data_IF_109880359113
#
_entry.id   IF_109880359113
#
_cell.length_a   1.000
_cell.length_b   1.000
_cell.length_c   1.000
_cell.angle_alpha   90.00
_cell.angle_beta   90.00
_cell.angle_gamma   90.00
#
_symmetry.space_group_name_H-M   'P 1'
#
loop_
_entity.id
_entity.type
_entity.pdbx_description
1 polymer ?
#
# COMPACT_ATOMS: atom_id res chain seq x y z
N UNK A 1 1.34 17.33 25.21
CA UNK A 1 0.99 16.28 25.57
C UNK A 1 -0.56 16.51 24.07
N UNK A 2 -0.24 15.78 23.18
CA UNK A 2 -1.04 15.59 21.95
C UNK A 2 -2.56 15.36 22.88
N UNK A 3 -3.26 16.47 21.83
CA UNK A 3 -5.29 15.89 22.37
C UNK A 3 -5.44 14.56 21.82
N UNK A 4 -5.88 13.71 22.81
CA UNK A 4 -6.77 12.81 22.59
C UNK A 4 -8.02 12.99 22.50
N UNK A 5 -8.87 13.13 21.45
CA UNK A 5 -10.16 13.12 20.91
C UNK A 5 -10.76 11.65 21.27
N UNK A 6 -11.65 11.75 21.93
CA UNK A 6 -12.58 11.02 22.20
C UNK A 6 -13.73 10.63 21.37
N UNK A 7 -13.64 9.57 20.64
CA UNK A 7 -14.64 9.46 19.60
C UNK A 7 -15.48 7.45 19.85
N UNK A 8 -17.07 8.60 20.47
CA UNK A 8 -18.38 7.15 20.61
C UNK A 8 -18.49 6.48 18.88
N UNK A 9 -17.92 5.44 18.63
CA UNK A 9 -17.80 4.49 17.75
C UNK A 9 -18.63 3.55 18.06
N UNK A 10 -19.96 3.41 17.28
CA UNK A 10 -20.55 2.34 17.29
C UNK A 10 -20.70 1.02 15.96
N UNK A 11 -20.73 0.33 16.66
CA UNK A 11 -20.12 -1.03 15.73
C UNK A 11 -20.96 -1.74 16.11
N UNK A 12 -21.64 -2.52 14.76
CA UNK A 12 -22.63 -3.71 14.84
C UNK A 12 -21.86 -4.71 15.85
N UNK A 13 -23.17 -5.96 16.67
CA UNK A 13 -22.96 -6.34 17.36
C UNK A 13 -22.18 -7.41 17.29
N UNK A 14 -22.12 -8.00 16.03
CA UNK A 14 -21.33 -9.62 15.52
C UNK A 14 -19.84 -9.11 14.97
N UNK A 15 -19.62 -7.73 15.06
CA UNK A 15 -18.63 -7.13 14.38
C UNK A 15 -17.51 -6.68 16.18
N UNK A 16 -18.78 -6.46 16.93
CA UNK A 16 -17.76 -6.05 18.56
C UNK A 16 -17.84 -7.66 19.06
N UNK A 17 -18.29 -8.31 19.23
CA UNK A 17 -18.12 -9.38 19.88
C UNK A 17 -16.56 -10.05 18.92
N UNK A 18 -16.25 -10.59 17.42
CA UNK A 18 -15.28 -10.72 17.00
C UNK A 18 -14.22 -9.79 17.62
N UNK A 19 -14.32 -8.73 17.34
CA UNK A 19 -13.32 -7.70 18.16
C UNK A 19 -13.33 -8.09 19.45
N UNK A 20 -13.70 -8.30 20.31
CA UNK A 20 -13.37 -8.84 21.49
C UNK A 20 -12.25 -10.22 21.93
N UNK A 21 -12.95 -10.98 20.85
CA UNK A 21 -12.08 -12.07 20.79
C UNK A 21 -10.76 -12.03 20.32
N UNK A 22 -10.69 -11.28 18.83
CA UNK A 22 -9.60 -10.97 18.46
C UNK A 22 -8.76 -10.30 19.69
N UNK A 23 -8.96 -9.38 20.19
CA UNK A 23 -7.80 -8.54 20.84
C UNK A 23 -8.03 -9.09 22.22
N UNK A 24 -8.31 -10.12 22.77
CA UNK A 24 -8.33 -10.79 23.63
C UNK A 24 -6.86 -12.34 23.10
N UNK A 25 -7.14 -12.67 22.13
CA UNK A 25 -6.19 -13.61 21.62
C UNK A 25 -5.05 -12.71 21.46
N UNK A 26 -4.95 -11.15 21.15
CA UNK A 26 -3.72 -10.68 20.68
C UNK A 26 -3.16 -9.66 21.84
N UNK A 27 -3.75 -10.25 23.08
CA UNK A 27 -3.28 -9.70 24.35
C UNK A 27 -3.71 -7.86 24.25
N UNK A 28 -4.20 -7.15 23.57
CA UNK A 28 -4.23 -6.13 23.36
C UNK A 28 -5.85 -5.58 23.89
N UNK A 29 -6.42 -3.77 23.94
CA UNK A 29 -7.32 -3.51 24.15
C UNK A 29 -8.22 -3.20 22.53
N UNK A 30 -9.46 -3.07 22.80
CA UNK A 30 -10.36 -2.35 21.95
C UNK A 30 -9.62 -1.68 21.13
N UNK A 31 -9.40 -0.43 21.94
CA UNK A 31 -9.42 1.11 21.62
C UNK A 31 -8.23 0.75 20.92
N UNK A 32 -6.68 -0.07 21.21
CA UNK A 32 -5.29 0.25 20.67
C UNK A 32 -5.81 -0.71 19.44
N UNK A 33 -6.25 -1.72 18.97
CA UNK A 33 -6.79 -2.35 18.06
C UNK A 33 -7.65 -1.71 16.99
N UNK A 34 -8.47 -0.78 17.66
CA UNK A 34 -8.86 -0.06 16.35
C UNK A 34 -8.36 1.18 16.05
N UNK A 35 -7.61 1.80 16.90
CA UNK A 35 -6.42 2.70 16.40
C UNK A 35 -5.52 2.18 15.59
N UNK A 36 -4.83 1.28 15.61
CA UNK A 36 -4.36 0.23 14.69
C UNK A 36 -4.90 0.22 13.39
N UNK A 37 -5.67 -0.58 13.31
CA UNK A 37 -6.84 -0.89 11.69
C UNK A 37 -7.06 0.22 11.43
N UNK A 38 -7.24 1.45 11.77
CA UNK A 38 -7.79 2.56 11.15
C UNK A 38 -6.11 3.78 10.94
N UNK A 39 -5.50 3.62 11.26
CA UNK A 39 -4.02 3.98 11.03
C UNK A 39 -3.71 3.21 9.55
N UNK A 40 -3.71 1.58 9.44
CA UNK A 40 -3.51 0.85 8.54
C UNK A 40 -4.78 1.03 7.61
N UNK A 41 -5.66 1.66 7.68
CA UNK A 41 -6.81 1.64 6.57
C UNK A 41 -6.31 2.87 5.77
N UNK A 42 -5.69 4.01 6.70
CA UNK A 42 -5.37 4.90 6.16
C UNK A 42 -4.22 5.12 5.70
N UNK A 43 -3.34 4.56 5.78
CA UNK A 43 -2.03 4.03 5.00
C UNK A 43 -2.36 3.46 3.65
N UNK A 44 -3.63 2.47 3.64
CA UNK A 44 -3.69 1.80 2.08
C UNK A 44 -4.41 3.00 1.77
N UNK A 45 -5.32 3.86 1.81
CA UNK A 45 -5.85 4.63 1.37
C UNK A 45 -4.63 5.94 0.66
N UNK A 46 -4.00 6.40 1.47
CA UNK A 46 -3.00 7.07 1.22
C UNK A 46 -1.59 6.34 0.09
N UNK A 47 -1.88 5.36 -0.06
CA UNK A 47 -0.84 4.47 -0.43
C UNK A 47 -1.51 4.45 -2.38
N UNK A 48 -2.97 4.16 -2.41
CA UNK A 48 -3.81 4.28 -3.46
C UNK A 48 -3.33 5.53 -4.31
N UNK A 49 -3.61 6.62 -3.27
CA UNK A 49 -3.74 8.18 -3.94
C UNK A 49 -2.81 8.41 -4.31
N UNK A 50 -1.40 8.32 -3.43
CA UNK A 50 0.05 8.49 -4.25
C UNK A 50 -0.12 7.77 -5.15
N UNK A 51 -0.02 6.12 -5.63
CA UNK A 51 0.25 5.66 -7.11
C UNK A 51 -0.42 6.73 -7.96
N UNK A 52 -1.21 6.65 -8.32
CA UNK A 52 -2.39 7.97 -8.71
C UNK A 52 -1.84 8.91 -9.37
N UNK A 53 -1.31 9.62 -8.26
CA UNK A 53 -0.54 10.84 -8.63
C UNK A 53 0.69 10.90 -8.87
N UNK A 54 1.55 9.90 -8.49
CA UNK A 54 2.46 9.43 -9.17
C UNK A 54 2.61 8.59 -10.94
N UNK A 55 1.28 8.40 -10.93
CA UNK A 55 1.39 7.93 -12.50
C UNK A 55 0.75 9.09 -13.46
N UNK A 56 -0.02 10.06 -12.74
CA UNK A 56 -0.48 11.10 -13.57
C UNK A 56 0.60 11.92 -13.95
N UNK A 57 1.70 11.55 -13.53
CA UNK A 57 3.46 12.15 -13.68
C UNK A 57 4.10 11.35 -14.51
N UNK A 58 3.70 10.06 -15.20
CA UNK A 58 4.44 9.01 -16.02
C UNK A 58 4.75 9.64 -17.35
N UNK A 59 5.70 10.08 -17.41
CA UNK A 59 6.25 10.03 -18.93
C UNK A 59 6.54 8.70 -19.74
N UNK A 60 4.98 8.40 -20.81
CA UNK A 60 4.83 7.72 -21.49
C UNK A 60 5.78 7.12 -22.73
N UNK A 61 6.48 8.21 -23.05
CA UNK A 61 7.27 8.29 -24.28
C UNK A 61 8.83 7.95 -23.46
N UNK A 62 9.13 8.51 -22.72
CA UNK A 62 10.74 8.07 -21.78
C UNK A 62 10.30 6.42 -21.51
N UNK A 63 9.44 5.96 -20.70
CA UNK A 63 9.20 4.82 -20.64
C UNK A 63 9.03 3.60 -21.71
N UNK A 64 8.65 3.87 -23.07
CA UNK A 64 8.78 3.62 -24.05
C UNK A 64 10.38 3.52 -24.71
N UNK A 65 10.61 4.51 -24.45
CA UNK A 65 12.03 4.38 -24.83
C UNK A 65 13.48 3.85 -24.09
N UNK A 66 12.99 3.12 -22.56
CA UNK A 66 13.27 2.35 -21.95
C UNK A 66 13.30 1.44 -22.30
N UNK A 67 12.16 0.76 -22.63
CA UNK A 67 11.65 -0.69 -23.04
C UNK A 67 12.29 -0.99 -24.44
N UNK A 68 11.94 0.14 -25.21
CA UNK A 68 12.80 -0.56 -26.51
C UNK A 68 14.68 -0.68 -26.70
N UNK A 69 14.91 -0.32 -25.51
CA UNK A 69 16.91 -0.69 -25.13
C UNK A 69 17.75 0.68 -25.73
N UNK A 70 16.61 2.11 -25.92
CA UNK A 70 17.37 2.92 -26.17
C UNK A 70 18.06 3.74 -24.87
N UNK A 71 17.80 3.03 -23.68
CA UNK A 71 17.90 3.68 -22.85
C UNK A 71 19.55 3.84 -22.00
N UNK A 72 20.18 2.69 -23.00
CA UNK A 72 22.10 2.66 -22.97
C UNK A 72 23.12 1.77 -23.55
N UNK A 73 24.16 1.98 -23.31
CA UNK A 73 24.89 1.82 -24.53
C UNK A 73 25.77 0.34 -24.11
N UNK A 74 25.30 -0.27 -22.53
CA UNK A 74 26.21 -1.17 -22.03
C UNK A 74 25.56 -2.36 -22.83
N UNK A 75 26.14 -3.55 -23.83
CA UNK A 75 25.47 -4.59 -23.89
C UNK A 75 25.06 -5.44 -22.63
N UNK A 76 23.66 -6.22 -23.52
CA UNK A 76 23.00 -7.35 -22.31
C UNK A 76 23.91 -7.82 -21.38
N UNK A 77 24.04 -8.56 -20.11
CA UNK A 77 24.86 -9.58 -19.65
C UNK A 77 24.31 -10.88 -19.94
N UNK A 78 25.30 -11.71 -19.80
CA UNK A 78 24.77 -13.07 -19.80
C UNK A 78 23.72 -13.61 -19.56
N UNK A 79 22.99 -13.97 -20.09
CA UNK A 79 21.66 -14.53 -19.95
C UNK A 79 20.34 -13.42 -19.90
N UNK A 80 20.91 -12.08 -20.13
CA UNK A 80 19.96 -10.85 -20.15
C UNK A 80 19.81 -10.80 -21.68
N UNK A 81 19.53 -11.76 -23.12
CA UNK A 81 19.86 -11.40 -24.41
C UNK A 81 18.72 -11.32 -24.53
N UNK A 82 17.67 -10.63 -25.49
CA UNK A 82 16.47 -10.53 -26.12
C UNK A 82 16.44 -11.87 -27.31
N UNK A 83 15.39 -13.06 -26.70
CA UNK A 83 15.49 -14.17 -27.86
C UNK A 83 14.43 -13.59 -28.92
N UNK A 84 15.11 -12.78 -29.83
CA UNK A 84 15.02 -12.41 -30.92
C UNK A 84 14.05 -13.62 -31.88
N UNK A 85 12.73 -13.81 -31.63
CA UNK A 85 11.93 -14.80 -32.56
C UNK A 85 11.75 -14.29 -34.16
N UNK A 86 11.50 -14.72 -35.01
CA UNK A 86 11.66 -14.58 -36.57
C UNK A 86 10.25 -14.13 -36.75
#
# INVERSE_FOLDING_TARGET
MKPQTNYALRLQSSIMEELKKVAEEEGTSINQFINVAVAEKLAVLRTVEYFKERAAHADMEAFRRFLEGEGGTEPPREGDELVVSP
#
